data_IF_049789531604
#
_entry.id   IF_049789531604
#
_cell.length_a   1.000
_cell.length_b   1.000
_cell.length_c   1.000
_cell.angle_alpha   90.00
_cell.angle_beta   90.00
_cell.angle_gamma   90.00
#
_symmetry.space_group_name_H-M   'P 1'
#
loop_
_entity.id
_entity.type
_entity.pdbx_description
1 polymer ?
#
# COMPACT_ATOMS: atom_id res chain seq x y z
N UNK A 1 -30.69 -8.44 -28.01
CA UNK A 1 -31.08 -8.97 -26.41
C UNK A 1 -30.69 -10.40 -26.36
N UNK A 2 -29.83 -11.17 -26.22
CA UNK A 2 -29.33 -12.77 -26.27
C UNK A 2 -28.16 -13.84 -26.31
N UNK A 3 -27.33 -13.03 -26.34
CA UNK A 3 -26.53 -14.20 -26.33
C UNK A 3 -25.14 -13.75 -25.94
N UNK A 4 -25.10 -12.44 -24.84
CA UNK A 4 -23.69 -12.46 -23.88
C UNK A 4 -23.41 -12.95 -22.54
N UNK A 5 -24.51 -13.48 -21.92
CA UNK A 5 -24.69 -13.62 -20.80
C UNK A 5 -24.17 -15.52 -20.25
N UNK A 6 -23.85 -16.67 -21.26
CA UNK A 6 -23.63 -17.63 -21.39
C UNK A 6 -22.31 -18.52 -21.41
N UNK A 7 -21.48 -17.58 -21.58
CA UNK A 7 -20.07 -17.74 -21.63
C UNK A 7 -18.92 -17.39 -20.02
N UNK A 8 -19.92 -16.57 -19.32
CA UNK A 8 -18.75 -16.53 -17.98
C UNK A 8 -18.95 -16.41 -16.60
N UNK A 9 -20.44 -17.85 -17.24
CA UNK A 9 -20.64 -18.41 -15.72
C UNK A 9 -19.92 -19.61 -15.11
N UNK A 10 -18.77 -19.83 -15.37
CA UNK A 10 -18.21 -21.13 -14.99
C UNK A 10 -16.50 -20.53 -14.21
N UNK A 11 -16.71 -20.75 -12.77
CA UNK A 11 -16.11 -20.20 -11.66
C UNK A 11 -14.29 -21.45 -12.27
N UNK A 12 -14.15 -21.52 -13.09
CA UNK A 12 -13.07 -22.74 -13.32
C UNK A 12 -12.41 -22.63 -15.31
N UNK A 13 -13.38 -21.67 -16.05
CA UNK A 13 -13.19 -21.36 -17.44
C UNK A 13 -11.14 -21.15 -17.82
N UNK A 14 -10.46 -22.04 -17.55
CA UNK A 14 -8.89 -21.73 -18.39
C UNK A 14 -8.85 -20.84 -19.42
N UNK A 15 -8.18 -19.84 -19.43
CA UNK A 15 -8.26 -18.71 -20.54
C UNK A 15 -7.14 -18.81 -21.55
N UNK A 16 -7.54 -20.17 -22.19
CA UNK A 16 -7.06 -20.67 -23.64
C UNK A 16 -6.79 -19.63 -24.54
N UNK A 17 -7.62 -18.69 -24.90
CA UNK A 17 -7.83 -17.70 -25.53
C UNK A 17 -7.68 -16.48 -25.25
N UNK A 18 -6.67 -15.81 -24.67
CA UNK A 18 -6.22 -14.83 -24.70
C UNK A 18 -6.54 -13.32 -26.00
N UNK A 19 -6.59 -13.36 -27.15
CA UNK A 19 -7.28 -12.95 -28.30
C UNK A 19 -8.65 -12.91 -27.68
N UNK A 20 -9.70 -13.77 -27.43
CA UNK A 20 -10.81 -13.28 -27.13
C UNK A 20 -10.76 -12.74 -25.93
N UNK A 21 -10.06 -12.75 -24.90
CA UNK A 21 -10.53 -11.66 -23.82
C UNK A 21 -9.55 -10.40 -24.33
N UNK A 22 -8.50 -10.52 -25.08
CA UNK A 22 -7.91 -9.26 -25.52
C UNK A 22 -9.27 -8.76 -26.37
N UNK A 23 -9.71 -9.38 -27.13
CA UNK A 23 -11.04 -8.33 -28.21
C UNK A 23 -12.32 -7.82 -27.25
N UNK A 24 -12.67 -8.82 -26.19
CA UNK A 24 -13.78 -8.59 -25.03
C UNK A 24 -13.35 -6.89 -24.60
N UNK A 25 -12.21 -6.85 -24.06
CA UNK A 25 -12.05 -6.01 -23.40
C UNK A 25 -12.05 -4.86 -24.33
N UNK A 26 -11.19 -4.20 -25.47
CA UNK A 26 -11.80 -3.73 -26.69
C UNK A 26 -12.92 -3.29 -26.76
N UNK A 27 -13.74 -4.25 -26.90
CA UNK A 27 -15.12 -4.28 -27.21
C UNK A 27 -15.99 -3.36 -26.15
N UNK A 28 -15.80 -4.42 -24.91
CA UNK A 28 -16.29 -3.27 -23.96
C UNK A 28 -15.83 -1.98 -23.69
N UNK A 29 -14.51 -1.81 -24.05
CA UNK A 29 -14.04 0.10 -23.55
C UNK A 29 -14.45 0.49 -24.96
N UNK A 30 -14.51 0.43 -26.10
CA UNK A 30 -15.12 1.08 -27.16
C UNK A 30 -16.24 1.16 -27.39
N UNK A 31 -17.19 0.30 -26.41
CA UNK A 31 -18.70 0.45 -26.37
C UNK A 31 -18.94 1.19 -25.22
N UNK A 32 -17.89 1.77 -24.34
CA UNK A 32 -18.49 2.44 -22.73
C UNK A 32 -18.97 1.99 -21.89
N UNK A 33 -18.70 0.36 -22.04
CA UNK A 33 -19.17 -0.73 -20.71
C UNK A 33 -18.56 -0.45 -19.81
N UNK A 34 -18.07 0.38 -18.95
CA UNK A 34 -17.28 0.36 -18.21
C UNK A 34 -17.41 -0.29 -16.93
N UNK A 35 -18.77 -0.80 -16.48
CA UNK A 35 -18.92 -1.02 -15.08
C UNK A 35 -18.60 -3.13 -15.48
N UNK A 36 -18.87 -3.41 -16.46
CA UNK A 36 -18.30 -4.46 -16.88
C UNK A 36 -17.43 -4.81 -17.35
N UNK A 37 -16.18 -3.63 -17.85
CA UNK A 37 -14.91 -3.60 -18.05
C UNK A 37 -14.19 -4.08 -16.64
N UNK A 38 -14.53 -3.38 -15.93
CA UNK A 38 -14.11 -3.39 -14.48
C UNK A 38 -14.39 -4.52 -13.77
N UNK A 39 -15.44 -5.54 -14.14
CA UNK A 39 -15.40 -6.48 -13.84
C UNK A 39 -14.73 -8.01 -14.41
N UNK A 40 -14.70 -7.63 -15.58
CA UNK A 40 -14.04 -8.70 -16.16
C UNK A 40 -12.25 -8.52 -16.05
N UNK A 41 -12.09 -7.15 -15.84
CA UNK A 41 -10.29 -7.12 -15.70
C UNK A 41 -10.29 -7.70 -13.96
N UNK A 42 -11.44 -7.67 -13.30
CA UNK A 42 -10.96 -8.32 -11.95
C UNK A 42 -11.77 -9.73 -11.69
N UNK A 43 -12.25 -10.14 -12.06
CA UNK A 43 -12.81 -11.53 -12.41
C UNK A 43 -11.65 -12.80 -13.07
N UNK A 44 -10.71 -11.54 -13.79
CA UNK A 44 -9.74 -12.38 -14.53
C UNK A 44 -8.14 -11.48 -13.84
N UNK A 45 -8.01 -10.92 -13.34
CA UNK A 45 -6.85 -10.47 -12.04
C UNK A 45 -5.43 -11.10 -12.57
N UNK A 46 -5.34 -12.38 -12.27
CA UNK A 46 -4.23 -13.40 -12.16
C UNK A 46 -4.01 -13.83 -13.51
N UNK A 47 -4.51 -13.53 -14.72
CA UNK A 47 -4.09 -14.62 -15.57
C UNK A 47 -4.17 -12.95 -16.62
N UNK A 48 -4.13 -11.58 -15.99
CA UNK A 48 -4.00 -10.46 -16.94
C UNK A 48 -3.48 -9.66 -16.37
N UNK A 49 -3.26 -9.30 -14.70
CA UNK A 49 -2.31 -8.38 -13.98
C UNK A 49 -1.22 -9.39 -13.50
N UNK A 50 -1.78 -10.32 -12.35
CA UNK A 50 -0.36 -10.92 -12.07
C UNK A 50 -0.55 -12.19 -12.19
N UNK A 51 0.44 -12.52 -13.34
CA UNK A 51 0.84 -14.03 -13.77
C UNK A 51 1.76 -14.15 -13.47
N UNK A 52 2.51 -15.45 -13.35
CA UNK A 52 3.45 -15.85 -12.68
C UNK A 52 4.02 -15.85 -13.86
N UNK A 53 5.74 -15.16 -13.43
CA UNK A 53 6.96 -15.03 -14.23
C UNK A 53 7.36 -16.57 -14.88
N UNK A 54 7.11 -16.48 -16.58
CA UNK A 54 7.79 -17.98 -16.95
C UNK A 54 9.25 -18.18 -16.32
N UNK A 55 9.30 -19.76 -15.61
CA UNK A 55 10.76 -19.84 -14.92
C UNK A 55 11.80 -20.20 -16.10
N UNK A 56 13.04 -19.51 -16.13
CA UNK A 56 14.05 -19.53 -16.78
C UNK A 56 14.71 -20.51 -16.71
N UNK A 57 15.09 -21.59 -17.48
CA UNK A 57 15.95 -22.79 -16.89
C UNK A 57 17.57 -22.24 -16.87
N UNK A 58 17.71 -22.68 -16.33
CA UNK A 58 19.49 -22.78 -15.95
C UNK A 58 19.84 -22.98 -17.28
N UNK A 59 21.18 -22.08 -17.49
CA UNK A 59 21.96 -22.17 -18.61
C UNK A 59 22.81 -24.03 -19.08
N UNK A 60 22.73 -23.92 -20.20
CA UNK A 60 23.43 -25.58 -20.64
C UNK A 60 25.09 -25.72 -19.99
N UNK A 61 25.38 -24.61 -19.51
CA UNK A 61 26.65 -24.25 -18.95
C UNK A 61 26.81 -24.37 -17.17
N UNK A 62 25.43 -23.78 -17.15
CA UNK A 62 25.06 -24.51 -15.13
C UNK A 62 25.10 -25.69 -15.12
N UNK A 63 24.24 -26.38 -16.10
CA UNK A 63 24.04 -27.67 -16.23
C UNK A 63 24.80 -28.20 -16.05
N UNK A 64 26.15 -27.94 -17.36
CA UNK A 64 27.28 -28.56 -17.14
C UNK A 64 28.42 -28.56 -16.12
N UNK A 65 28.59 -27.47 -15.75
CA UNK A 65 29.57 -27.08 -15.10
C UNK A 65 28.91 -27.81 -13.24
N UNK A 66 27.70 -27.99 -12.96
CA UNK A 66 27.24 -28.56 -12.03
C UNK A 66 27.32 -30.10 -12.28
N UNK A 67 27.41 -30.62 -13.46
CA UNK A 67 28.00 -32.17 -13.76
C UNK A 67 29.18 -32.03 -13.63
N UNK A 68 30.00 -31.14 -14.20
CA UNK A 68 31.44 -31.27 -14.24
C UNK A 68 32.01 -31.25 -12.39
N UNK A 69 31.38 -30.39 -11.77
CA UNK A 69 31.91 -30.50 -10.92
C UNK A 69 31.52 -31.59 -9.97
N UNK A 70 30.96 -32.65 -10.44
CA UNK A 70 30.33 -33.75 -9.89
C UNK A 70 30.93 -34.94 -10.06
N UNK A 71 31.19 -34.70 -11.45
CA UNK A 71 32.32 -35.76 -11.90
C UNK A 71 33.55 -35.46 -11.82
N UNK A 72 34.43 -34.13 -11.73
CA UNK A 72 35.95 -34.27 -11.20
C UNK A 72 36.01 -34.72 -9.70
N UNK A 73 34.94 -34.74 -9.15
CA UNK A 73 34.99 -34.33 -7.46
C UNK A 73 34.97 -36.17 -7.21
N UNK A 74 34.69 -36.67 -8.03
CA UNK A 74 34.37 -37.87 -8.31
C UNK A 74 35.56 -39.03 -8.80
N UNK A 75 35.82 -38.16 -9.78
CA UNK A 75 37.54 -38.65 -10.36
C UNK A 75 38.63 -38.14 -9.79
N UNK A 76 38.34 -37.44 -8.75
CA UNK A 76 39.34 -37.31 -7.55
C UNK A 76 39.58 -37.65 -6.26
N UNK A 77 38.19 -38.56 -6.09
CA UNK A 77 38.33 -39.62 -5.35
C UNK A 77 38.57 -41.00 -5.74
N UNK A 78 38.53 -41.46 -7.19
CA UNK A 78 39.13 -42.40 -7.66
C UNK A 78 40.51 -42.24 -8.37
N UNK A 79 41.14 -41.59 -8.50
CA UNK A 79 42.33 -40.51 -8.85
C UNK A 79 43.22 -40.87 -7.53
N UNK A 80 42.67 -40.63 -6.64
CA UNK A 80 43.88 -40.35 -4.95
C UNK A 80 43.80 -41.99 -4.41
N UNK A 81 43.28 -43.14 -5.65
CA UNK A 81 43.54 -44.68 -5.38
C UNK A 81 45.02 -45.11 -5.69
N UNK A 82 45.75 -44.70 -6.18
CA UNK A 82 47.24 -45.30 -7.19
C UNK A 82 48.13 -44.71 -7.58
N UNK A 83 49.03 -44.19 -6.19
CA UNK A 83 50.13 -44.28 -6.24
C UNK A 83 50.49 -43.42 -4.46
N UNK A 84 51.04 -44.40 -3.80
CA UNK A 84 52.56 -43.80 -3.47
C UNK A 84 52.94 -45.16 -2.13
N UNK A 85 54.28 -45.44 -2.25
CA UNK A 85 55.22 -46.33 -1.49
C UNK A 85 55.49 -46.22 0.07
N UNK A 86 56.01 -47.11 1.02
CA UNK A 86 56.03 -47.40 1.81
C UNK A 86 57.26 -47.07 2.19
N UNK A 87 57.62 -45.22 2.58
CA UNK A 87 59.02 -45.47 3.24
C UNK A 87 58.91 -43.89 3.68
N UNK A 88 59.14 -43.66 5.21
CA UNK A 88 60.12 -42.73 5.55
C UNK A 88 58.84 -41.68 6.82
N UNK A 89 59.05 -40.75 7.86
CA UNK A 89 58.25 -41.24 8.76
C UNK A 89 58.15 -39.53 9.08
N UNK A 90 56.30 -39.45 9.73
CA UNK A 90 56.24 -38.40 10.02
C UNK A 90 54.78 -38.17 10.41
N UNK A 91 53.90 -39.60 10.57
CA UNK A 91 53.00 -40.27 11.38
C UNK A 91 52.60 -39.73 12.70
N UNK A 92 52.20 -38.28 13.28
CA UNK A 92 51.09 -38.30 14.12
C UNK A 92 51.12 -36.87 14.43
N UNK A 93 49.96 -35.85 14.29
CA UNK A 93 48.71 -35.82 14.94
C UNK A 93 47.75 -35.85 13.85
N UNK A 94 47.19 -36.86 14.06
CA UNK A 94 45.22 -36.53 14.73
C UNK A 94 44.63 -35.49 13.69
N UNK A 95 43.74 -35.54 12.89
CA UNK A 95 41.90 -35.90 12.82
C UNK A 95 41.48 -36.70 12.16
N UNK A 96 41.25 -37.93 12.75
CA UNK A 96 40.00 -38.90 12.11
C UNK A 96 38.46 -37.82 11.43
N UNK A 97 38.29 -36.02 11.70
CA UNK A 97 36.73 -35.61 11.61
C UNK A 97 37.18 -35.61 10.09
N UNK A 98 38.18 -35.09 9.11
CA UNK A 98 37.85 -34.84 7.99
C UNK A 98 37.05 -35.21 7.09
N UNK A 99 37.01 -36.91 6.82
CA UNK A 99 36.10 -37.54 6.12
C UNK A 99 34.76 -37.55 6.17
N UNK A 100 34.41 -37.49 7.57
CA UNK A 100 32.90 -37.36 7.67
C UNK A 100 32.24 -35.39 7.18
N UNK A 101 32.99 -35.17 7.42
CA UNK A 101 32.84 -33.83 6.77
C UNK A 101 32.92 -33.20 5.78
N UNK A 102 33.67 -33.95 4.83
CA UNK A 102 33.73 -34.02 3.61
C UNK A 102 32.81 -34.87 3.04
N UNK A 103 32.04 -35.98 3.54
CA UNK A 103 31.07 -36.50 3.05
C UNK A 103 29.57 -35.93 3.14
N UNK A 104 29.53 -35.50 4.42
CA UNK A 104 28.32 -34.37 5.03
C UNK A 104 28.56 -33.49 3.85
N UNK A 105 29.21 -32.80 3.67
CA UNK A 105 29.48 -31.52 2.78
C UNK A 105 28.72 -32.08 1.26
N UNK A 106 29.40 -32.87 0.81
CA UNK A 106 29.04 -34.00 -0.46
C UNK A 106 27.25 -34.38 -0.50
N UNK A 107 26.99 -34.74 0.70
CA UNK A 107 25.65 -35.31 0.52
C UNK A 107 24.64 -33.59 0.54
N UNK A 108 25.14 -32.71 1.18
CA UNK A 108 24.91 -31.36 1.35
C UNK A 108 24.37 -30.89 -0.04
N UNK A 109 25.86 -30.62 -1.04
CA UNK A 109 25.44 -30.37 -2.04
C UNK A 109 25.07 -30.73 -2.99
N UNK A 110 25.13 -32.09 -3.41
CA UNK A 110 24.17 -33.02 -4.31
C UNK A 110 22.50 -32.99 -3.71
N UNK A 111 22.27 -32.84 -2.34
CA UNK A 111 21.09 -32.49 -2.13
C UNK A 111 20.13 -31.17 -2.34
N UNK A 112 21.59 -30.35 -2.11
CA UNK A 112 20.82 -28.64 -2.60
C UNK A 112 20.98 -28.15 -4.24
N UNK A 113 21.34 -29.53 -5.17
CA UNK A 113 21.02 -29.42 -6.57
C UNK A 113 20.10 -30.04 -6.56
N UNK A 114 19.56 -31.36 -6.19
CA UNK A 114 17.93 -32.16 -6.39
C UNK A 114 16.95 -31.18 -5.95
N UNK A 115 17.04 -30.21 -4.68
CA UNK A 115 16.49 -29.36 -4.57
C UNK A 115 16.16 -28.12 -5.55
N UNK A 116 16.81 -27.52 -5.87
CA UNK A 116 17.56 -26.35 -6.95
C UNK A 116 16.49 -27.25 -8.36
N UNK A 117 16.67 -28.54 -8.86
CA UNK A 117 16.07 -28.99 -9.89
C UNK A 117 14.05 -28.93 -9.73
N UNK A 118 14.13 -29.58 -8.23
CA UNK A 118 12.89 -29.65 -8.24
C UNK A 118 12.26 -28.81 -7.71
N UNK A 119 12.80 -27.59 -7.53
CA UNK A 119 12.17 -26.02 -7.27
C UNK A 119 11.93 -25.53 -8.48
N UNK A 120 12.99 -25.83 -9.91
CA UNK A 120 12.73 -25.58 -10.73
C UNK A 120 11.58 -26.12 -12.05
N UNK A 121 11.16 -27.21 -11.78
CA UNK A 121 10.17 -28.42 -12.17
C UNK A 121 8.74 -27.68 -11.74
N UNK A 122 8.75 -27.63 -9.99
CA UNK A 122 7.62 -27.13 -9.55
C UNK A 122 6.98 -26.03 -10.20
N UNK A 123 8.27 -24.88 -10.30
CA UNK A 123 8.13 -23.61 -10.42
C UNK A 123 7.43 -23.60 -11.94
N UNK A 124 8.29 -24.40 -13.24
CA UNK A 124 7.39 -24.86 -14.50
C UNK A 124 6.08 -25.66 -14.62
N UNK A 125 5.70 -26.56 -14.04
CA UNK A 125 4.41 -26.92 -13.42
C UNK A 125 3.76 -26.02 -13.40
N UNK A 126 3.64 -25.31 -12.29
CA UNK A 126 2.36 -24.26 -11.46
C UNK A 126 2.56 -23.06 -12.39
N UNK A 127 3.26 -22.57 -13.24
CA UNK A 127 3.66 -21.76 -14.68
C UNK A 127 2.33 -22.43 -15.50
N UNK A 128 2.34 -23.50 -16.27
CA UNK A 128 1.83 -24.67 -16.76
C UNK A 128 0.44 -24.97 -16.20
N UNK A 129 0.06 -24.89 -14.88
CA UNK A 129 -1.09 -24.94 -14.77
C UNK A 129 -1.82 -23.38 -14.05
N UNK A 130 -0.93 -22.41 -14.16
CA UNK A 130 -1.60 -21.09 -14.07
C UNK A 130 -1.84 -20.28 -15.37
N UNK A 131 -3.33 -20.36 -15.46
CA UNK A 131 -3.87 -19.69 -16.57
C UNK A 131 -3.27 -17.68 -16.60
N UNK A 132 -2.31 -17.75 -17.52
CA UNK A 132 -1.43 -16.66 -17.64
C UNK A 132 -1.59 -16.28 -19.55
N UNK A 133 -1.77 -14.65 -19.25
CA UNK A 133 -2.10 -14.04 -20.88
C UNK A 133 -1.32 -13.02 -20.90
N UNK A 134 0.05 -13.42 -20.79
CA UNK A 134 1.42 -12.51 -21.14
C UNK A 134 1.52 -11.44 -21.99
N UNK A 135 0.54 -11.71 -23.07
CA UNK A 135 0.92 -10.86 -24.17
C UNK A 135 -0.88 -9.76 -24.17
N UNK A 136 -1.50 -9.69 -23.04
CA UNK A 136 -2.35 -8.94 -22.79
C UNK A 136 -2.02 -7.93 -21.65
N UNK A 137 -0.94 -8.39 -20.66
CA UNK A 137 -0.05 -7.52 -19.88
C UNK A 137 -0.25 -5.86 -20.36
N UNK A 138 0.73 -6.18 -21.54
CA UNK A 138 1.06 -4.39 -21.93
C UNK A 138 -0.45 -3.73 -22.20
N UNK A 139 -1.53 -4.77 -22.85
CA UNK A 139 -2.93 -3.76 -22.86
C UNK A 139 -3.71 -3.31 -21.76
N UNK A 140 -3.41 -3.76 -21.20
CA UNK A 140 -4.39 -4.41 -19.34
C UNK A 140 -3.46 -2.66 -18.85
N UNK A 141 -2.33 -3.13 -19.05
CA UNK A 141 -1.16 -1.72 -18.51
C UNK A 141 -1.82 -0.35 -19.24
N UNK A 142 -1.37 -0.34 -20.85
CA UNK A 142 -2.05 0.97 -21.21
C UNK A 142 -3.80 1.18 -20.93
N UNK A 143 -4.85 0.34 -20.98
CA UNK A 143 -5.62 0.25 -19.97
C UNK A 143 -6.32 0.68 -18.68
N UNK A 144 -5.29 0.48 -17.82
CA UNK A 144 -5.34 1.31 -16.25
C UNK A 144 -4.85 2.52 -16.08
N UNK A 145 -3.64 2.59 -16.97
CA UNK A 145 -3.44 4.13 -17.37
C UNK A 145 -3.90 5.19 -18.23
N UNK A 146 -5.43 4.41 -18.79
CA UNK A 146 -6.27 5.72 -19.67
C UNK A 146 -6.85 6.47 -19.27
N UNK A 147 -6.43 7.67 -19.35
CA UNK A 147 -7.81 8.58 -18.40
C UNK A 147 -8.80 8.71 -18.54
N UNK A 148 -9.64 8.01 -19.40
CA UNK A 148 -10.73 7.83 -19.68
C UNK A 148 -11.34 6.44 -18.40
N UNK A 149 -10.45 5.73 -18.81
CA UNK A 149 -10.70 4.77 -17.75
C UNK A 149 -10.53 4.91 -16.34
N UNK A 150 -9.04 5.61 -15.74
CA UNK A 150 -9.24 5.95 -14.94
C UNK A 150 -10.00 6.74 -13.69
N UNK A 151 -10.57 7.76 -14.59
CA UNK A 151 -11.60 8.62 -14.11
C UNK A 151 -13.00 7.49 -13.40
N UNK A 152 -13.08 6.39 -14.37
CA UNK A 152 -13.95 5.54 -14.15
C UNK A 152 -14.35 4.70 -13.28
N UNK A 153 -13.46 3.66 -13.01
CA UNK A 153 -13.13 2.83 -12.32
C UNK A 153 -12.99 2.65 -10.58
N UNK A 154 -12.51 3.34 -10.73
CA UNK A 154 -12.15 3.99 -9.03
C UNK A 154 -13.98 4.07 -8.49
N UNK A 155 -14.73 4.53 -9.35
CA UNK A 155 -16.13 5.52 -8.61
C UNK A 155 -17.36 3.91 -8.98
N UNK A 156 -16.57 3.10 -9.70
CA UNK A 156 -18.41 1.53 -10.19
C UNK A 156 -17.28 0.41 -9.49
N UNK A 157 -15.89 0.28 -9.35
CA UNK A 157 -15.48 -0.43 -8.31
C UNK A 157 -14.32 -0.03 -7.54
N UNK A 158 -14.16 0.28 -6.80
CA UNK A 158 -12.68 0.61 -6.35
C UNK A 158 -12.16 -0.17 -5.70
N UNK A 159 -12.59 -1.52 -5.84
CA UNK A 159 -11.70 -3.05 -5.24
C UNK A 159 -10.70 -3.66 -6.21
N UNK A 160 -11.20 -3.82 -7.55
CA UNK A 160 -9.65 -3.21 -8.87
C UNK A 160 -8.86 -2.48 -8.43
N UNK A 161 -8.87 -1.04 -7.75
CA UNK A 161 -7.45 -0.56 -7.48
C UNK A 161 -6.97 -0.68 -6.19
N UNK A 162 -7.97 -1.04 -5.04
CA UNK A 162 -7.55 -1.62 -3.78
C UNK A 162 -6.42 -3.15 -3.92
N UNK A 163 -7.10 -4.18 -4.83
CA UNK A 163 -6.34 -5.30 -5.36
C UNK A 163 -4.90 -4.73 -5.83
N UNK A 164 -4.99 -3.85 -6.65
CA UNK A 164 -3.69 -3.28 -7.36
C UNK A 164 -2.36 -2.77 -6.40
N UNK A 165 -3.31 -1.93 -4.98
CA UNK A 165 -2.30 -1.50 -4.13
C UNK A 165 -1.57 -2.73 -3.53
N UNK A 166 -2.51 -3.57 -2.90
CA UNK A 166 -2.25 -5.07 -2.44
C UNK A 166 -1.03 -5.70 -3.03
N UNK A 167 -0.75 -5.77 -3.99
CA UNK A 167 -0.08 -6.93 -4.85
C UNK A 167 1.27 -6.03 -5.05
N UNK A 168 2.19 -6.87 -4.50
CA UNK A 168 3.35 -6.66 -4.02
C UNK A 168 4.64 -7.23 -5.47
N UNK A 169 3.55 -8.19 -6.22
CA UNK A 169 4.47 -9.33 -6.87
C UNK A 169 4.51 -8.72 -8.66
N UNK A 170 3.73 -7.32 -9.01
CA UNK A 170 3.87 -6.60 -9.63
C UNK A 170 5.16 -6.15 -10.43
N UNK A 171 6.04 -6.83 -10.46
CA UNK A 171 7.25 -6.60 -11.07
C UNK A 171 7.47 -5.75 -12.78
N UNK A 172 7.84 -4.41 -12.66
CA UNK A 172 7.32 -3.73 -14.04
C UNK A 172 6.45 -3.51 -14.28
N UNK A 173 5.57 -3.29 -13.52
CA UNK A 173 4.07 -2.49 -13.70
C UNK A 173 3.79 -1.51 -12.99
N UNK A 174 3.52 -0.54 -13.78
CA UNK A 174 2.96 0.93 -13.20
C UNK A 174 2.20 1.08 -12.33
N UNK A 175 2.33 0.23 -11.02
CA UNK A 175 1.47 -0.17 -9.88
C UNK A 175 1.49 1.70 -9.33
N UNK A 176 2.44 2.49 -9.27
CA UNK A 176 2.77 3.62 -8.53
C UNK A 176 1.60 4.28 -9.37
N UNK A 177 1.82 4.62 -10.53
CA UNK A 177 0.89 5.59 -11.74
C UNK A 177 -0.56 5.04 -11.53
N UNK A 178 -0.88 3.73 -11.16
CA UNK A 178 -2.40 3.64 -11.54
C UNK A 178 -2.81 4.23 -9.80
N UNK A 179 -1.77 3.73 -8.75
CA UNK A 179 -2.40 4.02 -7.30
C UNK A 179 -2.51 5.87 -7.32
N UNK A 180 -1.50 6.51 -8.13
CA UNK A 180 -1.51 7.54 -8.15
C UNK A 180 -3.52 8.23 -8.98
N UNK A 181 -3.23 7.55 -10.00
CA UNK A 181 -4.49 7.91 -11.11
C UNK A 181 -5.64 7.54 -10.08
N UNK A 182 -6.08 6.55 -9.15
CA UNK A 182 -6.88 6.30 -8.33
C UNK A 182 -6.93 6.74 -6.91
N UNK A 183 -5.87 6.97 -6.47
CA UNK A 183 -6.51 8.21 -5.20
C UNK A 183 -6.67 9.97 -5.89
N UNK A 184 -6.31 10.27 -6.95
CA UNK A 184 -6.66 11.41 -7.61
C UNK A 184 -8.02 11.51 -7.74
N UNK A 185 -8.39 10.58 -8.41
CA UNK A 185 -9.89 10.44 -9.03
C UNK A 185 -10.42 10.35 -7.71
N UNK A 186 -10.65 9.37 -6.68
CA UNK A 186 -10.77 9.45 -5.04
C UNK A 186 -11.20 10.72 -4.18
N UNK A 187 -10.09 11.69 -4.29
CA UNK A 187 -10.21 12.84 -3.97
C UNK A 187 -10.97 14.17 -4.61
N UNK A 188 -11.31 13.66 -6.01
CA UNK A 188 -11.92 14.75 -6.84
C UNK A 188 -13.72 14.52 -7.11
N UNK A 189 -13.98 12.93 -6.82
CA UNK A 189 -15.43 12.44 -6.73
C UNK A 189 -15.50 12.66 -4.76
N UNK A 190 -16.42 13.48 -4.82
CA UNK A 190 -17.34 13.34 -3.75
C UNK A 190 -18.22 12.22 -3.21
N UNK A 191 -17.95 12.35 -1.57
CA UNK A 191 -18.57 10.80 -1.36
C UNK A 191 -18.03 9.56 -2.18
N UNK A 192 -17.01 9.12 -2.76
CA UNK A 192 -16.14 8.48 -2.70
C UNK A 192 -15.72 7.39 -2.11
N UNK A 193 -14.82 6.39 -2.25
CA UNK A 193 -14.46 5.30 -1.36
C UNK A 193 -13.58 6.08 0.31
N UNK A 194 -12.67 6.78 -0.27
CA UNK A 194 -11.62 7.53 0.40
C UNK A 194 -12.70 8.81 1.40
N UNK A 195 -13.55 9.43 1.25
CA UNK A 195 -14.15 10.17 1.87
C UNK A 195 -15.52 9.20 2.97
N UNK A 196 -15.77 7.94 2.67
CA UNK A 196 -16.30 6.97 3.67
C UNK A 196 -15.81 6.55 4.58
N UNK A 197 -14.59 5.83 4.37
CA UNK A 197 -12.86 5.92 5.11
C UNK A 197 -13.27 6.62 6.02
N UNK A 198 -12.72 7.90 5.38
CA UNK A 198 -11.94 9.10 6.24
C UNK A 198 -12.81 9.17 7.64
N UNK A 199 -14.49 9.09 7.32
CA UNK A 199 -15.42 9.53 8.09
C UNK A 199 -15.92 8.64 9.06
N UNK A 200 -15.53 7.62 8.83
CA UNK A 200 -15.64 6.04 9.40
C UNK A 200 -14.67 6.23 10.59
N UNK A 201 -13.82 6.67 10.17
CA UNK A 201 -12.34 6.63 11.09
C UNK A 201 -12.05 7.57 12.05
N UNK A 202 -12.58 9.10 11.73
CA UNK A 202 -12.91 9.76 12.36
C UNK A 202 -13.85 9.59 14.05
N UNK A 203 -14.83 8.55 13.32
CA UNK A 203 -15.57 7.95 14.81
C UNK A 203 -15.06 7.34 15.83
N UNK A 204 -13.92 7.43 16.30
CA UNK A 204 -13.13 7.56 17.66
C UNK A 204 -13.22 6.56 18.56
N UNK A 205 -12.88 5.70 18.86
CA UNK A 205 -13.03 4.39 20.06
C UNK A 205 -11.09 4.88 20.33
N UNK A 206 -10.48 5.84 20.71
CA UNK A 206 -9.45 6.09 21.77
C UNK A 206 -8.55 7.67 21.49
N UNK A 207 -7.83 8.08 22.22
CA UNK A 207 -7.70 9.15 22.36
C UNK A 207 -5.93 10.04 21.32
N UNK A 208 -5.62 8.42 21.23
CA UNK A 208 -4.10 8.29 20.20
C UNK A 208 -3.52 7.83 18.95
N UNK A 209 -4.78 6.54 18.82
CA UNK A 209 -4.82 6.43 17.65
C UNK A 209 -5.52 6.31 16.42
N UNK A 210 -5.64 6.66 15.26
CA UNK A 210 -6.94 5.79 14.27
C UNK A 210 -6.83 4.11 14.40
N UNK A 211 -7.35 3.53 14.44
CA UNK A 211 -7.78 2.20 14.53
C UNK A 211 -8.38 1.92 12.91
N UNK A 212 -7.22 1.90 12.33
CA UNK A 212 -7.09 1.48 11.03
C UNK A 212 -7.94 -0.13 10.49
N UNK A 213 -9.61 0.18 10.93
CA UNK A 213 -10.22 -0.98 10.76
C UNK A 213 -10.33 -2.08 9.43
N UNK A 214 -9.90 -2.71 9.52
CA UNK A 214 -9.46 -3.86 8.22
C UNK A 214 -11.12 -3.65 7.50
N UNK A 215 -11.83 -2.79 8.12
CA UNK A 215 -13.32 -3.01 7.13
C UNK A 215 -13.17 -1.79 6.38
N UNK A 216 -12.31 -0.73 6.83
CA UNK A 216 -12.30 0.50 5.71
C UNK A 216 -10.82 -0.02 4.98
N UNK A 217 -11.33 -0.45 3.80
CA UNK A 217 -10.50 -1.46 3.16
C UNK A 217 -9.30 -0.79 2.63
N UNK A 218 -9.64 0.46 1.83
CA UNK A 218 -8.71 1.38 1.10
C UNK A 218 -7.44 2.20 2.54
N UNK A 219 -8.20 2.79 3.42
CA UNK A 219 -6.74 2.39 4.29
C UNK A 219 -6.22 1.72 4.85
N UNK A 220 -6.82 0.41 4.97
CA UNK A 220 -5.76 -1.28 5.46
C UNK A 220 -5.19 -0.87 4.61
N UNK A 221 -5.20 -1.21 3.10
CA UNK A 221 -4.65 -1.51 2.33
C UNK A 221 -3.70 -0.55 2.18
N UNK A 222 -3.17 0.89 2.32
CA UNK A 222 -2.24 1.86 2.61
C UNK A 222 -1.10 1.92 3.86
N UNK A 223 -2.14 1.57 5.06
CA UNK A 223 -1.70 2.05 6.58
C UNK A 223 -1.55 0.96 7.34
N UNK A 224 -2.28 -0.70 6.81
CA UNK A 224 -1.80 -1.34 7.65
C UNK A 224 -0.48 -1.73 7.72
N UNK A 225 0.79 -1.67 6.70
CA UNK A 225 2.04 -1.72 6.64
C UNK A 225 2.49 -0.74 5.38
N UNK A 226 3.13 0.82 6.42
CA UNK A 226 3.19 2.04 6.15
C UNK A 226 3.67 1.97 5.17
N UNK A 227 5.29 0.65 4.95
CA UNK A 227 5.97 0.70 3.61
C UNK A 227 5.28 0.51 2.76
N UNK A 228 4.47 0.44 2.73
CA UNK A 228 3.57 -0.13 1.20
C UNK A 228 3.32 1.74 0.77
N UNK A 229 2.70 2.42 1.64
CA UNK A 229 2.67 3.86 1.75
C UNK A 229 3.82 4.23 0.97
N UNK A 230 4.51 4.12 1.16
CA UNK A 230 6.18 4.77 1.12
C UNK A 230 6.62 4.42 -0.51
N UNK A 231 6.42 2.79 -0.89
CA UNK A 231 6.70 2.40 -1.94
C UNK A 231 5.69 3.01 -2.92
N UNK A 232 5.00 3.44 -3.08
CA UNK A 232 3.58 3.93 -4.27
C UNK A 232 3.68 5.52 -4.11
N UNK A 233 4.08 6.58 -3.16
CA UNK A 233 4.73 7.28 -3.12
C UNK A 233 2.72 8.11 -2.54
N UNK A 234 2.21 7.22 -1.54
CA UNK A 234 0.47 7.79 -1.77
C UNK A 234 0.12 8.81 -1.33
N UNK A 235 0.90 9.88 -0.95
CA UNK A 235 0.99 11.14 -0.31
C UNK A 235 0.86 11.70 -1.57
N UNK A 236 1.65 11.55 -2.45
CA UNK A 236 1.52 12.95 -3.52
C UNK A 236 0.27 13.02 -4.51
N UNK A 237 -0.05 11.95 -4.87
CA UNK A 237 -1.63 12.22 -5.85
C UNK A 237 -2.59 13.07 -4.63
N UNK A 238 -2.72 12.94 -3.32
CA UNK A 238 -3.40 13.71 -2.83
C UNK A 238 -3.28 14.89 -2.54
N UNK A 239 -2.08 15.16 -2.38
CA UNK A 239 -1.14 16.63 -1.60
C UNK A 239 -1.36 17.20 -3.22
N UNK A 240 -0.93 16.98 -4.40
CA UNK A 240 -0.90 17.42 -5.63
C UNK A 240 -2.00 17.93 -5.81
N UNK A 241 -3.21 16.68 -5.88
CA UNK A 241 -4.48 17.27 -6.28
C UNK A 241 -5.37 18.29 -5.34
N UNK A 242 -5.05 18.25 -3.97
CA UNK A 242 -5.01 19.62 -2.92
C UNK A 242 -4.67 20.53 -3.37
N UNK A 243 -3.42 20.57 -4.09
CA UNK A 243 -3.10 21.85 -4.62
C UNK A 243 -3.07 22.98 -5.39
N UNK A 244 -3.60 21.76 -6.75
CA UNK A 244 -4.39 21.87 -7.93
C UNK A 244 -5.76 22.48 -7.45
N UNK A 245 -6.54 22.25 -6.69
CA UNK A 245 -8.00 22.85 -6.14
C UNK A 245 -7.32 24.15 -5.66
N UNK A 246 -6.76 24.01 -4.51
CA UNK A 246 -6.31 25.49 -3.83
C UNK A 246 -6.17 26.51 -5.04
N UNK A 247 -5.30 26.24 -6.19
CA UNK A 247 -4.79 27.24 -7.18
C UNK A 247 -6.30 27.42 -7.87
N UNK A 248 -6.68 26.44 -8.14
CA UNK A 248 -7.77 26.54 -9.09
C UNK A 248 -9.07 27.55 -8.46
N UNK A 249 -9.01 27.24 -7.07
CA UNK A 249 -9.54 28.32 -6.38
C UNK A 249 -9.68 29.89 -6.52
N UNK A 250 -8.21 29.60 -6.22
CA UNK A 250 -7.84 31.55 -6.24
C UNK A 250 -7.91 31.94 -7.86
N UNK A 251 -8.12 31.39 -8.49
CA UNK A 251 -7.99 31.97 -10.19
C UNK A 251 -9.69 32.36 -10.33
N UNK A 252 -10.68 31.70 -9.35
CA UNK A 252 -11.94 31.88 -9.91
C UNK A 252 -12.63 33.53 -9.14
N UNK A 253 -13.58 34.20 -9.85
CA UNK A 253 -13.85 35.12 -9.47
C UNK A 253 -14.46 34.79 -7.77
N UNK A 254 -15.40 33.88 -7.85
CA UNK A 254 -15.93 33.62 -6.06
C UNK A 254 -15.06 32.18 -5.97
N UNK A 255 -14.62 32.51 -4.56
CA UNK A 255 -13.68 31.22 -3.70
C UNK A 255 -14.22 30.68 -2.78
N UNK A 256 -15.13 29.96 -2.66
CA UNK A 256 -15.91 28.92 -2.11
C UNK A 256 -15.59 29.38 -0.87
N UNK A 257 -14.15 28.75 -0.56
CA UNK A 257 -13.63 28.65 0.83
C UNK A 257 -13.28 30.15 1.87
N UNK A 258 -13.89 31.51 0.97
CA UNK A 258 -13.82 32.69 1.51
C UNK A 258 -14.92 32.91 2.24
N UNK A 259 -15.92 32.22 2.20
CA UNK A 259 -16.93 32.09 3.02
C UNK A 259 -16.85 31.18 4.16
N UNK A 260 -17.66 31.06 5.22
CA UNK A 260 -18.23 30.32 6.24
C UNK A 260 -19.04 28.95 5.71
N UNK A 261 -18.78 27.88 4.30
CA UNK A 261 -19.50 26.85 4.75
C UNK A 261 -19.04 25.61 5.56
N UNK A 262 -18.15 25.48 5.56
CA UNK A 262 -17.59 24.42 6.71
C UNK A 262 -18.07 24.85 8.11
N UNK A 263 -17.62 26.21 8.67
CA UNK A 263 -17.84 26.95 9.96
C UNK A 263 -19.25 27.28 10.64
N UNK A 264 -20.25 27.24 9.46
CA UNK A 264 -21.35 27.95 9.71
C UNK A 264 -22.38 26.86 11.08
N UNK A 265 -22.78 27.25 11.74
CA UNK A 265 -23.41 26.59 13.10
C UNK A 265 -24.82 26.05 12.64
N UNK A 266 -25.07 26.46 11.75
CA UNK A 266 -26.18 25.81 10.81
C UNK A 266 -26.00 24.68 9.75
N UNK A 267 -24.97 23.98 9.77
CA UNK A 267 -24.33 22.82 8.87
C UNK A 267 -24.93 21.56 10.31
N UNK A 268 -24.89 20.48 9.35
CA UNK A 268 -24.54 19.20 10.09
C UNK A 268 -22.87 18.95 10.51
N UNK A 269 -22.54 19.01 11.71
CA UNK A 269 -20.81 18.55 12.07
C UNK A 269 -20.66 17.61 10.96
N UNK A 270 -21.20 16.75 10.78
CA UNK A 270 -20.60 15.75 9.68
C UNK A 270 -20.15 16.73 7.85
N UNK A 271 -20.65 17.71 7.71
CA UNK A 271 -20.80 18.75 6.47
C UNK A 271 -19.03 18.92 6.07
N UNK A 272 -18.59 18.70 7.21
CA UNK A 272 -16.94 18.93 6.81
C UNK A 272 -16.41 17.44 6.17
N UNK A 273 -17.15 16.73 6.33
CA UNK A 273 -16.34 15.17 5.36
C UNK A 273 -16.56 15.38 4.06
N UNK A 274 -17.64 16.07 3.43
CA UNK A 274 -17.82 16.68 1.85
C UNK A 274 -16.58 17.28 1.18
N UNK A 275 -15.94 17.80 1.94
CA UNK A 275 -15.00 18.65 1.68
C UNK A 275 -13.37 17.82 0.76
N UNK A 276 -13.01 18.20 -0.07
CA UNK A 276 -11.93 17.33 -0.62
C UNK A 276 -10.83 18.22 0.09
N UNK A 277 -10.57 19.43 0.55
CA UNK A 277 -9.39 19.48 1.31
C UNK A 277 -9.42 19.25 2.81
N UNK A 278 -10.21 19.27 3.71
CA UNK A 278 -10.53 18.73 4.66
C UNK A 278 -9.91 16.60 4.47
N UNK A 279 -11.01 16.00 3.51
CA UNK A 279 -10.60 14.83 3.30
C UNK A 279 -8.77 14.45 3.36
N UNK A 280 -8.27 15.81 2.32
CA UNK A 280 -6.81 15.33 2.06
C UNK A 280 -5.98 15.84 3.31
N UNK A 281 -6.30 16.42 4.47
CA UNK A 281 -5.69 17.18 5.37
C UNK A 281 -5.88 15.78 6.31
N UNK A 282 -6.90 15.15 6.43
CA UNK A 282 -7.27 14.32 7.46
C UNK A 282 -6.62 12.91 6.74
N UNK A 283 -6.14 12.58 5.36
CA UNK A 283 -5.86 11.43 5.17
C UNK A 283 -4.00 11.80 5.33
N UNK A 284 -3.40 12.85 5.32
CA UNK A 284 -2.28 13.38 5.75
C UNK A 284 -2.66 12.87 7.05
N UNK A 285 -3.31 13.04 8.16
CA UNK A 285 -2.98 12.91 9.63
C UNK A 285 -3.16 11.22 10.10
N UNK A 286 -3.75 10.44 9.44
CA UNK A 286 -3.86 8.96 9.15
C UNK A 286 -2.72 8.69 9.10
N UNK A 287 -2.34 9.16 7.85
CA UNK A 287 -1.16 8.82 7.23
C UNK A 287 0.38 8.68 8.76
N UNK A 288 0.01 10.24 8.57
CA UNK A 288 1.62 10.49 9.62
C UNK A 288 1.69 9.72 11.04
N UNK A 289 0.24 9.52 11.46
CA UNK A 289 0.10 8.92 12.85
C UNK A 289 0.48 7.54 12.63
N UNK A 290 0.24 6.82 11.34
CA UNK A 290 -0.09 5.54 11.45
C UNK A 290 1.64 5.43 11.11
N UNK A 291 2.31 5.62 10.48
CA UNK A 291 3.58 5.78 10.22
C UNK A 291 4.92 5.56 11.72
N UNK A 292 4.09 7.04 12.38
CA UNK A 292 5.12 7.12 13.54
C UNK A 292 4.77 5.62 14.36
N UNK A 293 3.08 5.31 14.64
CA UNK A 293 3.45 3.55 15.41
C UNK A 293 4.23 2.52 14.65
N UNK A 294 3.75 2.38 13.42
CA UNK A 294 4.92 1.13 13.04
C UNK A 294 6.67 1.95 13.00
N UNK A 295 6.98 2.90 13.37
CA UNK A 295 8.18 3.53 13.66
C UNK A 295 9.39 3.41 12.07
N UNK A 296 8.08 4.14 11.27
CA UNK A 296 8.64 4.17 9.80
C UNK A 296 9.75 5.47 9.64
N UNK A 297 11.18 5.29 9.38
CA UNK A 297 11.88 6.30 9.51
C UNK A 297 11.34 7.57 8.07
N UNK A 298 10.95 7.03 7.72
CA UNK A 298 10.24 7.88 6.26
C UNK A 298 9.70 9.11 6.40
N UNK A 299 10.52 10.55 5.84
CA UNK A 299 9.67 11.56 6.30
C UNK A 299 8.63 12.11 6.02
N UNK A 300 7.01 11.11 5.76
CA UNK A 300 6.39 11.70 5.32
C UNK A 300 5.80 12.96 5.08
N UNK A 301 5.96 12.53 3.76
CA UNK A 301 5.91 14.68 3.61
C UNK A 301 5.13 15.84 4.03
N UNK A 302 4.99 16.24 5.28
CA UNK A 302 4.73 17.30 6.04
C UNK A 302 4.83 18.75 4.82
N UNK A 303 5.50 18.92 4.16
CA UNK A 303 5.94 19.73 2.87
C UNK A 303 4.13 20.44 2.37
N UNK A 304 3.57 18.93 2.05
CA UNK A 304 2.57 19.22 1.85
C UNK A 304 1.52 20.60 2.77
N UNK A 305 1.63 20.49 3.61
CA UNK A 305 0.79 21.81 5.03
C UNK A 305 1.68 22.81 4.63
N UNK A 306 3.06 23.20 4.22
CA UNK A 306 3.60 24.08 3.86
C UNK A 306 3.28 24.64 2.65
N UNK A 307 2.52 23.87 1.49
CA UNK A 307 2.13 24.58 0.30
C UNK A 307 1.12 24.61 0.52
N UNK A 308 0.10 24.46 1.15
CA UNK A 308 -0.95 24.14 1.01
C UNK A 308 -1.25 25.53 1.91
N UNK A 309 -0.92 25.52 3.21
CA UNK A 309 -0.95 26.83 4.19
C UNK A 309 -0.73 27.93 2.70
N UNK A 310 0.33 28.09 2.52
CA UNK A 310 0.94 29.46 1.75
C UNK A 310 -0.22 29.56 0.47
N UNK A 311 -0.71 28.16 -0.28
CA UNK A 311 -1.35 29.10 -1.08
C UNK A 311 -3.24 29.78 -0.68
N UNK A 312 -3.34 28.63 0.77
CA UNK A 312 -5.01 29.24 1.50
C UNK A 312 -4.51 30.89 1.92
N UNK A 313 -3.23 31.48 2.42
CA UNK A 313 -3.02 32.48 3.07
C UNK A 313 -2.83 33.74 1.05
N UNK A 314 -2.68 33.18 0.63
CA UNK A 314 -2.74 33.79 -1.26
C UNK A 314 -3.71 34.06 -1.43
N UNK A 315 -4.68 32.95 -1.15
CA UNK A 315 -6.40 32.87 -1.66
C UNK A 315 -6.89 34.15 -0.25
N UNK A 316 -6.71 34.17 0.99
CA UNK A 316 -7.23 34.53 1.86
C UNK A 316 -7.85 35.60 1.29
N UNK A 317 -9.11 36.01 1.60
CA UNK A 317 -9.59 37.29 1.82
C UNK A 317 -10.83 37.35 2.60
N UNK A 318 -11.34 38.17 3.05
CA UNK A 318 -12.55 38.82 4.09
C UNK A 318 -13.07 39.37 3.33
N UNK A 319 -14.66 38.83 2.81
CA UNK A 319 -15.53 38.92 2.52
C UNK A 319 -17.26 39.39 3.09
N UNK A 320 -17.88 39.80 2.70
CA UNK A 320 -19.12 40.13 3.03
C UNK A 320 -19.52 38.42 3.72
N UNK A 321 -19.42 37.65 2.97
CA UNK A 321 -19.92 36.12 4.01
C UNK A 321 -18.96 35.90 4.65
N UNK A 322 -17.76 36.66 5.39
CA UNK A 322 -16.80 36.04 5.99
C UNK A 322 -17.41 36.69 7.52
N UNK A 323 -17.87 36.14 8.82
CA UNK A 323 -17.50 36.81 10.23
C UNK A 323 -16.09 37.13 11.10
N UNK A 324 -15.90 38.17 10.82
CA UNK A 324 -14.59 38.01 11.48
C UNK A 324 -14.39 38.04 13.33
N UNK A 325 -15.46 37.84 13.89
CA UNK A 325 -15.76 37.86 14.92
C UNK A 325 -15.71 36.54 15.32
N UNK A 326 -16.01 35.42 14.38
CA UNK A 326 -15.72 34.19 14.84
C UNK A 326 -14.44 33.53 14.91
N UNK A 327 -14.50 32.60 15.75
CA UNK A 327 -13.48 31.30 15.63
C UNK A 327 -12.44 31.02 14.75
N UNK A 328 -13.02 31.13 13.95
CA UNK A 328 -13.05 30.87 11.98
C UNK A 328 -13.88 31.52 11.83
N UNK A 329 -13.03 32.75 11.32
CA UNK A 329 -13.84 33.85 9.88
C UNK A 329 -14.19 33.46 8.76
N UNK A 330 -13.55 32.54 8.16
CA UNK A 330 -13.80 31.74 6.73
C UNK A 330 -13.47 30.40 6.69
N UNK A 331 -13.56 29.54 5.81
CA UNK A 331 -13.18 28.18 5.79
C UNK A 331 -11.81 27.96 5.74
N UNK A 332 -11.23 28.83 5.05
CA UNK A 332 -9.84 28.82 4.81
C UNK A 332 -9.45 29.07 6.47
N UNK A 333 -9.32 29.46 7.23
CA UNK A 333 -9.33 29.58 8.51
C UNK A 333 -9.36 28.42 9.78
N UNK A 334 -10.50 27.69 9.26
CA UNK A 334 -10.66 26.41 9.65
C UNK A 334 -9.89 25.39 9.26
N UNK A 335 -9.42 25.06 8.07
CA UNK A 335 -8.92 23.97 7.73
C UNK A 335 -7.19 24.20 7.94
N UNK A 336 -6.76 25.42 8.02
CA UNK A 336 -4.90 26.05 8.39
C UNK A 336 -4.93 25.59 9.92
N UNK A 337 -6.68 25.76 10.82
CA UNK A 337 -5.92 25.23 12.24
C UNK A 337 -5.85 23.81 12.40
N UNK A 338 -6.72 22.94 11.59
CA UNK A 338 -6.84 21.62 11.47
C UNK A 338 -5.60 21.06 11.21
N UNK A 339 -4.66 21.74 10.42
CA UNK A 339 -3.38 21.16 9.72
C UNK A 339 -2.47 21.92 11.34
N UNK A 340 -2.59 22.64 11.81
CA UNK A 340 -1.93 23.60 13.21
C UNK A 340 -1.97 22.47 14.08
N UNK A 341 -3.54 22.32 14.59
CA UNK A 341 -4.35 20.87 15.51
C UNK A 341 -3.11 19.91 15.28
N UNK A 342 -3.68 18.99 14.07
CA UNK A 342 -2.94 17.62 13.40
C UNK A 342 -1.20 18.06 14.02
N UNK A 343 -0.31 18.82 13.82
CA UNK A 343 1.20 18.86 13.91
C UNK A 343 0.91 18.92 15.08
N UNK A 344 0.67 19.38 15.87
CA UNK A 344 0.60 19.72 17.48
C UNK A 344 0.25 18.53 18.31
N UNK A 345 -0.59 17.70 18.04
CA UNK A 345 -1.00 16.44 18.11
C UNK A 345 0.23 15.21 17.65
N UNK A 346 0.29 15.24 16.65
CA UNK A 346 1.79 14.96 15.88
C UNK A 346 3.09 15.06 17.17
N UNK A 347 3.53 16.10 17.36
CA UNK A 347 4.48 16.70 18.62
C UNK A 347 4.43 15.81 20.03
N UNK A 348 3.03 16.10 20.51
CA UNK A 348 2.50 15.33 21.48
C UNK A 348 3.13 13.96 21.52
N UNK A 349 2.50 13.60 20.10
CA UNK A 349 3.05 11.86 20.04
C UNK A 349 4.41 11.26 20.28
N UNK A 350 5.33 12.64 19.09
CA UNK A 350 6.51 11.56 19.67
C UNK A 350 6.84 12.21 21.06
N UNK A 351 6.76 13.42 21.80
CA UNK A 351 6.81 13.50 23.28
C UNK A 351 6.77 12.23 23.83
N UNK A 352 5.64 11.55 23.56
CA UNK A 352 5.06 10.33 24.56
C UNK A 352 6.37 9.02 23.79
N UNK A 353 6.52 9.42 22.44
CA UNK A 353 7.02 7.65 21.99
C UNK A 353 8.60 7.97 22.48
N UNK A 354 9.06 9.11 22.86
CA UNK A 354 10.34 9.50 23.20
C UNK A 354 10.42 9.03 25.00
N UNK A 355 9.95 9.51 25.48
CA UNK A 355 9.58 9.51 26.81
C UNK A 355 9.27 7.65 27.17
N UNK A 356 8.56 7.16 26.43
CA UNK A 356 8.16 5.22 26.40
C UNK A 356 8.98 4.71 26.04
N UNK A 357 10.25 5.08 24.74
CA UNK A 357 11.34 4.81 24.21
C UNK A 357 12.57 4.25 25.54
N UNK A 358 12.55 5.50 26.85
CA UNK A 358 12.92 5.76 28.29
C UNK A 358 12.57 3.99 28.78
N UNK A 359 11.36 3.46 28.44
CA UNK A 359 10.90 2.63 29.35
C UNK A 359 10.50 1.23 28.90
N UNK A 360 10.34 1.03 27.06
CA UNK A 360 10.59 -0.10 26.39
C UNK A 360 11.83 -0.64 26.21
N UNK A 361 12.04 -1.47 28.12
CA UNK A 361 12.21 -2.62 27.76
C UNK A 361 10.79 -4.00 26.93
N UNK A 362 11.58 -4.33 26.05
CA UNK A 362 11.03 -5.35 25.19
C UNK A 362 10.12 -6.47 26.24
N UNK A 363 8.89 -5.83 26.47
CA UNK A 363 8.11 -6.91 26.97
C UNK A 363 7.73 -7.77 25.36
N UNK A 364 8.00 -9.36 25.36
CA UNK A 364 7.44 -9.62 24.58
C UNK A 364 6.07 -10.36 24.54
N UNK A 365 5.42 -10.32 26.13
CA UNK A 365 4.03 -10.95 26.00
C UNK A 365 3.22 -9.57 26.30
N UNK A 366 1.97 -9.37 25.24
CA UNK A 366 1.05 -8.49 25.41
C UNK A 366 0.28 -8.53 26.92
N UNK A 367 0.07 -7.47 27.19
CA UNK A 367 -1.18 -7.23 28.06
C UNK A 367 -1.47 -5.70 27.50
N UNK A 368 -2.13 -5.43 26.88
CA UNK A 368 -2.88 -3.73 26.47
C UNK A 368 -3.98 -3.71 27.17
N UNK A 369 -4.27 -4.21 27.56
CA UNK A 369 -6.10 -3.64 28.47
C UNK A 369 -5.40 -3.13 30.09
N UNK A 370 -4.08 -3.76 30.57
CA UNK A 370 -3.84 -2.67 31.83
C UNK A 370 -3.16 -1.25 31.46
N UNK A 371 -2.90 -0.95 30.36
CA UNK A 371 -2.22 -0.01 29.35
C UNK A 371 -4.08 1.30 29.51
N UNK A 372 -4.89 0.81 29.09
CA UNK A 372 -6.18 1.57 29.23
C UNK A 372 -6.72 1.52 30.57
N UNK A 373 -6.54 0.71 31.38
CA UNK A 373 -6.85 0.90 32.93
C UNK A 373 -6.47 1.68 33.59
N UNK A 374 -4.99 2.35 33.70
CA UNK A 374 -3.50 3.25 33.82
C UNK A 374 -4.35 4.43 33.84
N UNK A 375 -4.66 4.39 32.37
CA UNK A 375 -4.90 5.80 32.06
C UNK A 375 -6.11 6.22 32.35
N UNK A 376 -7.21 5.62 32.87
CA UNK A 376 -8.57 6.11 32.87
C UNK A 376 -8.70 6.72 34.61
N UNK A 377 -7.50 7.51 34.32
CA UNK A 377 -7.71 8.67 35.74
C UNK A 377 -7.93 10.27 35.25
N UNK A 378 -9.20 10.79 35.24
CA UNK A 378 -10.12 12.13 34.48
C UNK A 378 -11.28 11.87 34.96
N UNK A 379 -12.06 11.13 35.81
CA UNK A 379 -13.42 11.56 36.29
C UNK A 379 -12.99 12.27 36.75
N UNK A 380 -13.08 13.69 35.94
CA UNK A 380 -13.28 15.34 36.88
C UNK A 380 -14.37 14.98 37.91
N UNK A 381 -14.60 15.33 38.49
CA UNK A 381 -15.63 15.43 39.88
C UNK A 381 -15.68 16.67 39.82
N UNK A 382 -17.46 17.03 38.89
CA UNK A 382 -17.92 18.14 38.77
C UNK A 382 -17.97 18.85 40.19
N UNK A 383 -17.46 19.57 40.91
CA UNK A 383 -18.43 20.03 41.76
C UNK A 383 -18.44 21.43 41.34
N UNK A 384 -20.10 21.25 41.92
CA UNK A 384 -21.16 22.36 41.19
C UNK A 384 -20.92 23.79 42.06
N UNK A 385 -20.70 24.63 41.16
CA UNK A 385 -20.37 25.95 41.59
C UNK A 385 -21.72 26.60 41.80
N UNK A 386 -22.87 26.56 42.72
CA UNK A 386 -24.01 26.98 43.64
C UNK A 386 -23.51 26.84 45.24
N UNK A 387 -23.11 27.94 45.40
CA UNK A 387 -23.80 28.83 46.37
C UNK A 387 -22.85 29.59 47.49
N UNK A 388 -23.27 31.11 47.96
CA UNK A 388 -22.46 31.49 49.12
C UNK A 388 -21.21 32.55 48.48
N UNK A 389 -21.61 33.82 48.60
CA UNK A 389 -22.61 34.86 49.45
C UNK A 389 -23.10 36.28 48.40
#
# INVERSE_FOLDING_TARGET
MGIFLGVFLSKSVRIRNEQMLLSTLRDLYNRGEYATLVEVLRDNYTPLIDHPKKPTPPSEQQWRDIDITVTHTLIETEEEAEELDDSSPLIKYVEEDNAEQTARERVRDSFELKRRQATYYLAALRYRLADSAEGASSYTETLLLDPEFGAKHPILDPGLGIDIILDTDLDGFRRRDVTHQYLTTLLREENSLLYQEISNNMSMDGIYRYRVDPDNRLLHALFSDCSRAEELDAYKPVGDTAKEMLRDQGTKDYDKYNAQRLTSVNRSKDYVFNDPLFIAISFFDIMVREAFYQRIDWHMWLYYYESMTRLMCENYENTEETDPDSEWPNDYSRLMYEMISNMGDLLRIMEQLVKNDEYDVKDEDGDFDEFIAQNRIGEIEVEPFLSRQ
#
